data_IF_092538492270
#
_entry.id   IF_092538492270
#
_cell.length_a   1.000
_cell.length_b   1.000
_cell.length_c   1.000
_cell.angle_alpha   90.00
_cell.angle_beta   90.00
_cell.angle_gamma   90.00
#
_symmetry.space_group_name_H-M   'P 1'
#
loop_
_entity.id
_entity.type
_entity.pdbx_description
1 polymer ?
#
# COMPACT_ATOMS: atom_id res chain seq x y z
N UNK A 1 -4.30 -18.08 5.29
CA UNK A 1 -5.43 -16.91 4.89
C UNK A 1 -4.34 -15.92 5.41
N UNK A 2 -4.20 -14.91 4.50
CA UNK A 2 -3.66 -13.52 4.70
C UNK A 2 -5.29 -12.75 5.35
N UNK A 3 -5.22 -12.33 6.50
CA UNK A 3 -6.61 -11.57 7.10
C UNK A 3 -5.93 -10.19 7.19
N UNK A 4 -7.25 -9.22 7.14
CA UNK A 4 -7.06 -7.97 7.68
C UNK A 4 -5.97 -7.18 8.90
N UNK A 5 -6.16 -8.14 9.75
CA UNK A 5 -5.13 -7.96 10.81
C UNK A 5 -3.58 -8.15 10.38
N UNK A 6 -3.22 -9.23 9.33
CA UNK A 6 -2.38 -9.82 9.23
C UNK A 6 -1.66 -8.41 8.55
N UNK A 7 -2.37 -8.17 7.48
CA UNK A 7 -2.53 -6.63 6.05
C UNK A 7 -1.68 -5.76 7.33
N UNK A 8 -2.71 -5.36 8.83
CA UNK A 8 -2.28 -4.20 9.38
C UNK A 8 -1.03 -4.55 9.57
N UNK A 9 -0.60 -5.63 10.08
CA UNK A 9 0.56 -5.51 11.07
C UNK A 9 2.01 -5.60 9.93
N UNK A 10 1.58 -6.23 8.77
CA UNK A 10 2.64 -6.53 7.76
C UNK A 10 2.71 -4.63 7.28
N UNK A 11 1.58 -4.30 6.71
CA UNK A 11 1.76 -2.50 6.46
C UNK A 11 2.66 -1.86 7.14
N UNK A 12 1.82 -1.68 8.51
CA UNK A 12 2.68 -0.77 9.38
C UNK A 12 3.87 -1.12 9.74
N UNK A 13 4.53 -2.10 9.66
CA UNK A 13 5.66 -3.27 9.46
C UNK A 13 6.68 -2.06 8.70
N UNK A 14 6.00 -2.40 7.11
CA UNK A 14 6.52 -1.83 5.98
C UNK A 14 6.51 -0.51 6.19
N UNK A 15 5.88 0.14 6.41
CA UNK A 15 5.91 1.79 6.47
C UNK A 15 6.53 2.49 7.32
N UNK A 16 6.83 1.90 8.47
CA UNK A 16 7.96 2.30 9.79
C UNK A 16 9.62 1.87 8.58
N UNK A 17 9.33 0.66 8.29
CA UNK A 17 10.79 0.54 7.49
C UNK A 17 10.72 1.19 6.23
N UNK A 18 10.05 2.29 5.39
CA UNK A 18 10.22 3.10 4.72
C UNK A 18 10.37 4.68 5.15
N UNK A 19 9.85 4.64 6.62
CA UNK A 19 10.36 5.91 7.27
C UNK A 19 12.00 5.91 7.78
N UNK A 20 12.60 4.82 7.58
CA UNK A 20 13.71 4.92 8.09
C UNK A 20 14.52 4.77 6.89
N UNK A 21 14.35 4.71 5.69
CA UNK A 21 15.35 4.44 4.47
C UNK A 21 14.85 5.15 4.03
N UNK A 22 15.84 6.74 3.66
CA UNK A 22 15.75 7.75 2.64
C UNK A 22 16.01 7.67 1.22
N UNK A 23 16.20 6.50 0.73
CA UNK A 23 16.90 5.98 -0.41
C UNK A 23 16.65 4.95 -1.29
N UNK A 24 15.40 4.72 -2.48
CA UNK A 24 15.54 3.50 -3.62
C UNK A 24 14.81 2.30 -3.45
N UNK A 25 15.27 1.69 -2.24
CA UNK A 25 14.79 0.74 -1.67
C UNK A 25 13.61 0.22 -1.14
N UNK A 26 12.64 1.67 -0.86
CA UNK A 26 11.96 1.89 -0.09
C UNK A 26 10.74 1.84 -1.07
N UNK A 27 10.37 2.20 -2.31
CA UNK A 27 9.39 1.96 -3.12
C UNK A 27 8.59 0.77 -3.41
N UNK A 28 9.92 -0.41 -3.22
CA UNK A 28 9.69 -2.15 -3.50
C UNK A 28 8.52 -2.45 -2.65
N UNK A 29 8.52 -1.85 -1.06
CA UNK A 29 7.55 -1.95 -0.50
C UNK A 29 6.20 -2.03 -0.56
N UNK A 30 5.90 -1.05 -0.66
CA UNK A 30 4.54 -0.82 -1.36
C UNK A 30 4.08 -1.81 -2.17
N UNK A 31 4.37 -1.66 -3.21
CA UNK A 31 4.49 -2.70 -4.09
C UNK A 31 4.56 -3.95 -3.91
N UNK A 32 5.22 -5.39 -2.93
CA UNK A 32 5.54 -6.67 -2.67
C UNK A 32 4.27 -6.31 -1.62
N UNK A 33 3.90 -5.69 -1.09
CA UNK A 33 2.75 -5.39 0.01
C UNK A 33 1.48 -5.57 -0.53
N UNK A 34 1.41 -4.63 -1.60
CA UNK A 34 0.39 -4.57 -2.71
C UNK A 34 -0.52 -6.38 -3.21
N UNK A 35 0.90 -6.34 -3.96
CA UNK A 35 0.94 -7.92 -4.84
C UNK A 35 0.85 -9.38 -3.76
N UNK A 36 1.08 -9.04 -2.50
CA UNK A 36 0.48 -10.27 -1.52
C UNK A 36 -0.86 -10.11 -0.90
N UNK A 37 -1.66 -8.46 -0.75
CA UNK A 37 -2.82 -8.12 -0.47
C UNK A 37 -3.85 -8.89 -1.81
N UNK A 38 -3.24 -8.54 -2.90
CA UNK A 38 -4.29 -9.02 -3.82
C UNK A 38 -3.62 -10.87 -3.69
N UNK A 39 -2.93 -11.16 -3.89
CA UNK A 39 -3.15 -12.56 -3.70
C UNK A 39 -3.69 -13.35 -2.89
N UNK A 40 -4.30 -12.52 -1.63
CA UNK A 40 -4.68 -12.83 -0.67
C UNK A 40 -6.48 -12.82 -0.64
N UNK A 41 -6.75 -11.64 -2.07
CA UNK A 41 -8.11 -11.53 -2.51
C UNK A 41 -8.73 -10.37 -1.88
N UNK A 42 -7.96 -9.60 -1.22
CA UNK A 42 -8.04 -8.29 -0.22
C UNK A 42 -8.57 -7.00 -1.69
N UNK A 43 -9.75 -6.58 -1.65
CA UNK A 43 -10.07 -5.61 -2.16
C UNK A 43 -9.27 -4.02 -1.80
N UNK A 44 -9.10 -3.16 -2.60
CA UNK A 44 -8.39 -2.31 -3.11
C UNK A 44 -8.61 -1.26 -2.16
N UNK A 45 -10.47 -0.83 -1.34
CA UNK A 45 -10.88 -0.15 -0.50
C UNK A 45 -10.39 -0.73 0.84
N UNK A 46 -10.31 -2.03 1.25
CA UNK A 46 -9.87 -3.02 2.62
C UNK A 46 -8.29 -2.03 2.61
N UNK A 47 -7.29 -2.29 1.53
CA UNK A 47 -5.85 -1.68 1.84
C UNK A 47 -6.24 -0.52 1.63
N UNK A 48 -6.53 0.62 1.22
CA UNK A 48 -6.72 1.78 1.58
C UNK A 48 -7.10 2.29 2.86
N UNK A 49 -8.32 1.89 3.45
CA UNK A 49 -9.08 1.75 4.81
C UNK A 49 -7.50 1.30 5.78
N UNK A 50 -7.00 0.36 5.67
CA UNK A 50 -5.71 -0.43 6.56
C UNK A 50 -4.59 0.85 6.39
N UNK A 51 -4.00 1.55 5.24
CA UNK A 51 -3.02 2.80 4.94
C UNK A 51 -3.58 3.99 5.82
N UNK A 52 -4.52 4.01 5.70
CA UNK A 52 -5.28 5.16 6.69
C UNK A 52 -4.79 5.05 8.35
N UNK A 53 -5.58 3.45 8.84
CA UNK A 53 -5.33 3.26 9.76
C UNK A 53 -4.34 3.38 10.55
N UNK A 54 -3.03 3.01 9.67
CA UNK A 54 -2.21 2.72 10.55
C UNK A 54 -0.70 4.43 10.23
N UNK A 55 -1.26 4.99 8.91
CA UNK A 55 -1.06 6.50 8.75
C UNK A 55 -1.40 7.06 10.42
N UNK A 56 -2.77 7.06 10.87
CA UNK A 56 -3.14 7.74 11.99
C UNK A 56 -2.57 7.22 12.91
N UNK A 57 -2.35 5.98 13.24
CA UNK A 57 -1.45 5.46 14.50
C UNK A 57 -0.11 5.72 14.19
N UNK A 58 0.86 6.08 13.20
CA UNK A 58 2.02 6.35 12.92
C UNK A 58 2.17 7.93 13.46
N UNK A 59 1.22 8.80 13.03
CA UNK A 59 1.03 10.28 13.26
C UNK A 59 1.10 10.41 14.65
N UNK A 60 -0.01 9.98 15.21
CA UNK A 60 -0.24 10.43 17.29
C UNK A 60 1.37 9.83 17.68
N UNK A 61 2.50 9.00 17.39
CA UNK A 61 3.58 9.18 18.05
C UNK A 61 4.79 10.12 17.38
N UNK A 62 4.21 10.92 16.09
CA UNK A 62 5.16 11.98 15.24
C UNK A 62 5.41 12.78 15.76
N UNK A 63 6.48 13.88 15.83
CA UNK A 63 6.82 14.81 16.04
C UNK A 63 5.74 16.41 15.47
N UNK A 64 5.36 16.87 15.61
CA UNK A 64 4.61 17.92 14.75
C UNK A 64 5.69 18.15 13.71
N UNK A 65 6.22 18.91 13.47
CA UNK A 65 7.50 19.24 12.74
C UNK A 65 8.15 18.05 11.39
N UNK A 66 7.52 17.29 12.24
CA UNK A 66 8.09 15.71 10.99
C UNK A 66 6.94 15.23 10.46
N UNK A 67 5.23 15.83 10.91
CA UNK A 67 4.24 15.18 10.41
C UNK A 67 3.89 15.85 8.48
N UNK A 68 4.37 16.35 8.35
CA UNK A 68 4.56 16.67 6.87
C UNK A 68 5.60 16.07 5.66
N UNK A 69 6.44 15.37 6.60
CA UNK A 69 7.22 14.36 5.92
C UNK A 69 6.57 13.24 6.12
N UNK A 70 6.16 13.16 7.26
CA UNK A 70 5.85 11.07 6.94
C UNK A 70 4.35 10.97 6.44
N UNK A 71 3.17 12.47 6.18
CA UNK A 71 2.13 12.40 5.31
C UNK A 71 2.78 11.90 4.05
N UNK A 72 3.84 12.79 3.72
CA UNK A 72 4.22 12.98 1.98
C UNK A 72 4.76 11.24 1.79
N UNK A 73 5.72 10.55 2.58
CA UNK A 73 6.28 9.04 2.68
C UNK A 73 5.13 8.42 2.53
N UNK A 74 3.76 8.97 3.35
CA UNK A 74 2.77 7.79 3.10
C UNK A 74 2.44 8.15 2.27
N UNK A 75 2.01 8.75 1.27
CA UNK A 75 1.54 9.24 -0.16
C UNK A 75 2.08 8.25 -0.66
N UNK A 76 3.36 8.68 -0.46
CA UNK A 76 4.46 7.38 -1.86
C UNK A 76 4.56 6.43 -1.47
N UNK A 77 4.22 6.09 -0.79
CA UNK A 77 4.10 4.15 -0.21
C UNK A 77 2.52 3.80 -0.39
N UNK A 78 1.64 4.50 -0.45
CA UNK A 78 0.20 4.08 -1.42
C UNK A 78 0.39 4.30 -2.94
N UNK A 79 0.95 4.97 -3.51
CA UNK A 79 0.88 5.06 -4.82
C UNK A 79 1.68 3.78 -5.43
N UNK A 80 2.74 3.11 -4.41
CA UNK A 80 3.46 2.08 -5.01
C UNK A 80 2.50 0.88 -4.86
N UNK A 81 1.76 0.94 -3.53
CA UNK A 81 0.64 0.00 -3.52
C UNK A 81 -0.39 -0.34 -4.59
N UNK A 82 -0.93 1.01 -4.98
CA UNK A 82 -2.33 0.72 -5.57
C UNK A 82 -1.72 1.01 -6.79
N UNK A 83 -0.44 1.13 -7.15
CA UNK A 83 0.27 0.63 -8.70
C UNK A 83 0.24 -1.16 -8.77
N UNK A 84 0.29 -1.33 -8.18
CA UNK A 84 0.63 -3.17 -7.80
C UNK A 84 -1.24 -3.80 -8.28
N UNK A 85 -2.31 -3.02 -8.37
CA UNK A 85 -3.73 -3.35 -8.28
C UNK A 85 -4.10 -3.17 -9.82
N UNK A 86 -3.47 -1.89 -9.98
CA UNK A 86 -3.76 -0.92 -11.77
C UNK A 86 -2.88 -2.26 -12.52
N UNK A 87 -1.54 -2.55 -12.46
CA UNK A 87 -1.29 -3.48 -13.12
C UNK A 87 -1.97 -4.81 -13.45
N UNK A 88 -2.35 -5.72 -12.30
CA UNK A 88 -3.41 -6.59 -12.41
C UNK A 88 -4.17 -5.98 -13.08
N UNK A 89 -4.96 -5.49 -13.22
CA UNK A 89 -6.32 -5.05 -14.02
C UNK A 89 -6.09 -4.45 -15.08
N UNK A 90 -4.82 -4.69 -15.84
CA UNK A 90 -4.80 -4.21 -17.28
C UNK A 90 -4.20 -5.64 -17.91
N UNK A 91 -3.71 -6.48 -16.77
CA UNK A 91 -3.10 -7.87 -17.56
C UNK A 91 -4.47 -8.91 -17.57
N UNK A 92 -6.20 -8.38 -17.36
CA UNK A 92 -7.01 -9.14 -17.58
C UNK A 92 -7.54 -8.83 -19.26
N UNK A 93 -7.50 -9.75 -20.15
CA UNK A 93 -7.83 -9.82 -21.28
C UNK A 93 -9.24 -9.65 -21.36
N UNK A 94 -10.15 -8.61 -21.48
CA UNK A 94 -11.34 -8.55 -21.58
C UNK A 94 -12.00 -7.03 -21.84
N UNK A 95 -11.31 -7.28 -23.26
CA UNK A 95 -11.90 -5.58 -24.05
C UNK A 95 -11.81 -5.83 -25.29
N UNK A 96 -11.99 -7.13 -26.06
CA UNK A 96 -11.79 -6.75 -27.37
C UNK A 96 -12.91 -7.98 -28.00
N UNK A 97 -13.87 -7.52 -28.67
CA UNK A 97 -14.34 -8.53 -29.96
C UNK A 97 -15.21 -9.74 -29.14
N UNK A 98 -16.37 -9.06 -29.54
CA UNK A 98 -17.65 -10.26 -29.99
C UNK A 98 -18.18 -9.95 -31.13
N UNK A 99 -17.76 -10.35 -32.67
CA UNK A 99 -19.11 -10.33 -33.64
C UNK A 99 -20.28 -10.90 -33.72
N UNK A 100 -21.10 -10.05 -33.70
CA UNK A 100 -22.53 -11.06 -34.14
C UNK A 100 -23.26 -10.35 -34.81
#
# INVERSE_FOLDING_TARGET
MTTIADLHRDHRAAFLRHLGRREESALAAGYQLGRSALAADISLLEVVRVHHDVLIEVLRDTPADEVPAVAQAASDFLLELVASYDMSQRRSPGGRGRPG
#
